data_IF_230394744672
#
_entry.id   IF_230394744672
#
_cell.length_a   1.000
_cell.length_b   1.000
_cell.length_c   1.000
_cell.angle_alpha   90.00
_cell.angle_beta   90.00
_cell.angle_gamma   90.00
#
_symmetry.space_group_name_H-M   'P 1'
#
loop_
_entity.id
_entity.type
_entity.pdbx_description
1 polymer ?
#
# COMPACT_ATOMS: atom_id res chain seq x y z
N UNK A 1 -18.71 -20.23 9.95
CA UNK A 1 -18.67 -19.06 8.80
C UNK A 1 -18.82 -17.76 9.24
N UNK A 2 -17.60 -16.69 8.73
CA UNK A 2 -17.11 -15.65 9.45
C UNK A 2 -18.56 -14.76 9.11
N UNK A 3 -18.74 -14.03 10.26
CA UNK A 3 -20.33 -12.95 10.47
C UNK A 3 -19.88 -12.23 8.87
N UNK A 4 -18.64 -11.74 9.14
CA UNK A 4 -18.40 -10.50 8.08
C UNK A 4 -18.29 -10.72 6.72
N UNK A 5 -18.06 -11.60 6.86
CA UNK A 5 -17.62 -12.32 4.90
C UNK A 5 -18.83 -12.84 4.51
N UNK A 6 -19.91 -13.24 5.11
CA UNK A 6 -21.54 -13.70 5.02
C UNK A 6 -22.20 -12.36 4.78
N UNK A 7 -21.85 -11.13 5.24
CA UNK A 7 -22.40 -9.98 5.56
C UNK A 7 -22.13 -8.97 4.33
N UNK A 8 -20.52 -8.70 3.88
CA UNK A 8 -19.89 -8.60 2.81
C UNK A 8 -20.60 -8.99 1.10
N UNK A 9 -20.56 -10.45 1.25
CA UNK A 9 -21.62 -11.17 0.21
C UNK A 9 -22.58 -10.84 -0.31
N UNK A 10 -23.54 -10.42 0.95
CA UNK A 10 -25.08 -10.00 0.51
C UNK A 10 -25.09 -8.39 0.13
N UNK A 11 -23.81 -7.99 0.84
CA UNK A 11 -23.76 -6.22 0.43
C UNK A 11 -23.23 -6.42 -1.18
N UNK A 12 -22.40 -7.10 -1.53
CA UNK A 12 -21.84 -7.10 -3.51
C UNK A 12 -23.15 -7.26 -4.15
N UNK A 13 -24.19 -8.52 -3.55
CA UNK A 13 -25.43 -9.08 -4.35
C UNK A 13 -26.15 -7.93 -4.21
N UNK A 14 -26.25 -6.93 -3.79
CA UNK A 14 -27.47 -5.99 -4.00
C UNK A 14 -27.01 -4.77 -4.40
N UNK A 15 -25.85 -4.36 -4.61
CA UNK A 15 -24.91 -3.51 -5.74
C UNK A 15 -25.14 -3.51 -7.02
N UNK A 16 -25.28 -2.27 -7.77
CA UNK A 16 -25.37 -2.50 -9.16
C UNK A 16 -23.96 -2.55 -9.84
N UNK A 17 -23.41 -3.12 -10.55
CA UNK A 17 -21.92 -3.19 -11.33
C UNK A 17 -21.16 -1.59 -10.97
N UNK A 18 -21.52 -0.19 -11.42
CA UNK A 18 -21.66 0.71 -11.23
C UNK A 18 -20.83 1.10 -9.80
N UNK A 19 -21.92 1.01 -8.91
CA UNK A 19 -21.53 1.37 -7.22
C UNK A 19 -20.48 -0.03 -7.08
N UNK A 20 -20.45 -1.09 -7.36
CA UNK A 20 -18.99 -2.32 -7.45
C UNK A 20 -18.24 -1.57 -7.79
N UNK A 21 -17.87 -0.90 -8.74
CA UNK A 21 -16.66 -0.08 -9.40
C UNK A 21 -16.47 0.93 -8.64
N UNK A 22 -17.38 1.40 -8.16
CA UNK A 22 -17.34 2.59 -7.34
C UNK A 22 -16.35 2.14 -6.19
N UNK A 23 -17.19 1.45 -5.56
CA UNK A 23 -16.56 1.06 -4.35
C UNK A 23 -15.44 0.04 -4.32
N UNK A 24 -14.76 -0.34 -5.58
CA UNK A 24 -13.53 -0.92 -5.58
C UNK A 24 -12.47 -0.07 -5.93
N UNK A 25 -12.67 1.25 -6.30
CA UNK A 25 -11.64 2.12 -6.00
C UNK A 25 -11.35 2.56 -4.86
N UNK A 26 -12.25 2.84 -3.98
CA UNK A 26 -12.07 3.06 -2.53
C UNK A 26 -11.27 2.39 -1.51
N UNK A 27 -12.09 0.90 -2.06
CA UNK A 27 -11.68 -0.15 -1.36
C UNK A 27 -9.71 -0.76 -1.37
N UNK A 28 -9.63 -0.66 -3.12
CA UNK A 28 -8.40 -0.96 -3.32
C UNK A 28 -7.16 0.07 -2.99
N UNK A 29 -7.42 1.57 -2.68
CA UNK A 29 -6.83 2.23 -2.26
C UNK A 29 -6.88 2.29 -0.34
N UNK A 30 -7.67 1.98 0.43
CA UNK A 30 -7.48 1.03 1.51
C UNK A 30 -6.72 0.52 1.80
N UNK A 31 -6.98 -0.90 0.68
CA UNK A 31 -6.08 -2.03 1.27
C UNK A 31 -4.35 -1.71 0.66
N UNK A 32 -4.36 -0.98 0.00
CA UNK A 32 -2.80 -0.76 -0.59
C UNK A 32 -2.19 0.24 0.76
N UNK A 33 -2.88 0.93 1.29
CA UNK A 33 -2.52 2.24 2.64
C UNK A 33 -2.46 0.92 3.46
N UNK A 34 -3.33 0.11 4.00
CA UNK A 34 -3.14 -0.76 4.77
C UNK A 34 -2.28 -1.91 4.96
N UNK A 35 -1.79 -2.10 3.62
CA UNK A 35 -1.01 -3.22 3.35
C UNK A 35 0.38 -2.30 3.18
N UNK A 36 1.14 -1.30 2.83
CA UNK A 36 2.71 -0.73 2.94
C UNK A 36 2.49 -0.55 4.93
N UNK A 37 1.34 0.06 5.13
CA UNK A 37 1.52 0.40 6.69
C UNK A 37 1.65 -0.83 7.51
N UNK A 38 1.32 -2.12 7.09
CA UNK A 38 1.62 -3.22 7.91
C UNK A 38 3.26 -3.51 7.22
N UNK A 39 3.60 -3.36 5.96
CA UNK A 39 4.77 -3.87 6.24
C UNK A 39 5.77 -3.15 6.62
N UNK A 40 5.69 -1.45 6.54
CA UNK A 40 6.69 -0.65 7.94
C UNK A 40 6.40 -1.45 8.62
N UNK A 41 5.44 -0.90 9.81
CA UNK A 41 5.35 -1.82 10.89
C UNK A 41 6.18 -3.41 11.19
N UNK A 42 6.25 -4.19 10.02
CA UNK A 42 6.71 -5.55 9.88
C UNK A 42 8.15 -5.26 10.30
N UNK A 43 8.53 -4.15 9.17
CA UNK A 43 10.09 -3.71 8.78
C UNK A 43 10.99 -3.32 10.44
N UNK A 44 10.17 -2.20 10.94
CA UNK A 44 10.78 -1.65 12.29
C UNK A 44 10.64 -2.65 13.25
N UNK A 45 10.23 -3.60 13.38
CA UNK A 45 10.39 -4.68 14.15
C UNK A 45 11.91 -5.57 14.01
N UNK A 46 12.03 -5.31 12.98
CA UNK A 46 13.56 -6.37 12.49
C UNK A 46 14.56 -4.76 12.71
N UNK A 47 14.33 -3.66 12.24
CA UNK A 47 15.43 -2.75 12.11
C UNK A 47 16.24 -2.40 13.82
N UNK A 48 17.88 -2.08 13.31
CA UNK A 48 18.24 -1.91 14.01
C UNK A 48 19.12 -0.43 14.19
N UNK A 49 19.49 0.42 14.95
CA UNK A 49 20.01 1.97 14.67
C UNK A 49 20.83 1.34 13.39
N UNK A 50 20.85 2.03 12.50
CA UNK A 50 21.97 2.36 11.36
C UNK A 50 21.05 1.75 10.12
N UNK A 51 19.79 0.64 10.15
CA UNK A 51 19.56 0.23 9.41
C UNK A 51 18.43 1.30 8.69
N UNK A 52 18.14 2.50 8.78
CA UNK A 52 17.35 3.14 8.20
C UNK A 52 17.76 4.01 8.22
N UNK A 53 17.63 5.13 7.02
CA UNK A 53 17.95 6.91 6.56
C UNK A 53 17.52 7.29 7.34
N UNK A 54 17.93 8.76 7.76
CA UNK A 54 17.21 9.87 7.94
C UNK A 54 16.80 10.68 6.41
N UNK A 55 16.14 11.37 6.62
CA UNK A 55 15.07 11.84 5.18
C UNK A 55 16.21 12.43 4.95
N UNK A 56 17.56 13.59 5.23
CA UNK A 56 18.44 13.59 4.66
C UNK A 56 19.35 12.99 3.98
N UNK A 57 19.41 11.55 4.95
CA UNK A 57 20.80 10.37 4.09
C UNK A 57 19.41 10.38 3.22
N UNK A 58 18.38 9.61 2.72
CA UNK A 58 17.61 9.32 1.68
C UNK A 58 17.77 10.39 0.54
N UNK A 59 17.09 11.54 0.84
CA UNK A 59 17.49 12.47 -0.06
C UNK A 59 19.26 12.78 -1.13
N UNK A 60 20.05 12.11 0.17
CA UNK A 60 21.46 12.43 -0.96
C UNK A 60 21.76 11.37 -1.17
N UNK A 61 20.84 9.85 -1.48
CA UNK A 61 20.96 8.84 -2.22
C UNK A 61 20.03 8.80 -3.27
N UNK A 62 18.97 9.72 -3.31
CA UNK A 62 18.31 9.47 -4.35
C UNK A 62 18.43 9.71 -5.85
N UNK A 63 19.71 10.88 -5.93
CA UNK A 63 19.59 11.43 -7.12
C UNK A 63 21.35 10.29 -7.68
N UNK A 64 21.78 9.42 -6.78
CA UNK A 64 22.73 8.10 -7.06
C UNK A 64 21.87 6.99 -7.62
N UNK A 65 20.16 6.95 -7.53
CA UNK A 65 19.33 6.20 -7.66
C UNK A 65 18.79 6.44 -8.90
N UNK A 66 18.99 7.22 -9.71
CA UNK A 66 18.57 7.70 -11.37
C UNK A 66 19.26 6.65 -11.99
N UNK A 67 18.95 5.70 -13.00
CA UNK A 67 19.44 5.31 -13.84
C UNK A 67 19.80 7.01 -14.72
N UNK A 68 21.28 6.26 -15.19
CA UNK A 68 21.93 7.25 -16.19
C UNK A 68 21.02 7.38 -17.70
N UNK A 69 20.61 8.85 -17.61
CA UNK A 69 19.94 9.47 -18.35
C UNK A 69 20.32 8.70 -19.62
N UNK A 70 19.62 8.11 -20.50
CA UNK A 70 19.34 6.73 -21.95
C UNK A 70 19.67 8.31 -22.66
N UNK A 71 20.84 8.11 -23.27
CA UNK A 71 20.97 8.72 -24.26
C UNK A 71 20.53 8.66 -25.44
N UNK A 72 19.67 9.35 -25.79
CA UNK A 72 19.21 8.50 -27.25
C UNK A 72 20.06 9.12 -28.42
#
# INVERSE_FOLDING_TARGET
MNLFRSRAHHLIDRLSDEELEDSWVELETLFYDLYVMKAIQASKKGHNPGDTLTREEALRLLPLAQPAPRSL
#
